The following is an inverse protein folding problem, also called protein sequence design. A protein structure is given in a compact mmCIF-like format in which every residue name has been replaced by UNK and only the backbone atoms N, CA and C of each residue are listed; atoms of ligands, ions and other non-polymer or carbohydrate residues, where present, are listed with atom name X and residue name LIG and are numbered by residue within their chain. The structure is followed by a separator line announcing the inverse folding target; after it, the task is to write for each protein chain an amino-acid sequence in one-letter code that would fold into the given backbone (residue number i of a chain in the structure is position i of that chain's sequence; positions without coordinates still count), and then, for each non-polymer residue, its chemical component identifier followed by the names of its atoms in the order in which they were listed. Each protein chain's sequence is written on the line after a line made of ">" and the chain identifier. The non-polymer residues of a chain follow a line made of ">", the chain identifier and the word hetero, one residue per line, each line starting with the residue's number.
data_IF_119215680337
#
_entry.id   IF_119215680337
#
_cell.length_a   1.000
_cell.length_b   1.000
_cell.length_c   1.000
_cell.angle_alpha   90.00
_cell.angle_beta   90.00
_cell.angle_gamma   90.00
#
_symmetry.space_group_name_H-M   'P 1'
#
loop_
_entity.id
_entity.type
_entity.pdbx_description
1 polymer ?
#
# COMPACT_ATOMS: atom_id res chain seq x y z
N UNK A 1 -25.63 -7.75 33.37
CA UNK A 1 -25.51 -8.97 32.07
C UNK A 1 -25.89 -8.58 31.12
N UNK A 2 -24.72 -8.49 29.92
CA UNK A 2 -23.99 -9.66 29.66
C UNK A 2 -24.92 -10.05 28.12
N UNK A 3 -24.91 -9.89 27.12
CA UNK A 3 -23.87 -9.70 26.46
C UNK A 3 -23.97 -9.60 24.83
N UNK A 4 -22.72 -9.12 24.00
CA UNK A 4 -22.16 -8.79 22.59
C UNK A 4 -22.80 -9.70 21.76
N UNK A 5 -23.04 -9.12 20.64
CA UNK A 5 -23.60 -9.45 19.47
C UNK A 5 -22.54 -9.15 18.31
N UNK A 6 -21.50 -9.46 18.58
CA UNK A 6 -21.01 -9.90 17.06
C UNK A 6 -21.19 -8.43 15.65
N UNK A 7 -19.98 -7.64 15.72
CA UNK A 7 -19.93 -6.99 14.15
C UNK A 7 -19.73 -8.00 13.38
N UNK A 8 -20.13 -7.81 12.14
CA UNK A 8 -20.26 -8.57 10.94
C UNK A 8 -19.70 -6.99 10.03
N UNK A 9 -17.83 -7.43 10.11
CA UNK A 9 -17.62 -7.20 8.84
C UNK A 9 -17.58 -8.15 7.84
N UNK A 10 -18.69 -7.57 7.06
CA UNK A 10 -18.38 -8.07 5.57
C UNK A 10 -17.59 -9.07 4.98
N UNK A 11 -16.26 -9.83 5.48
CA UNK A 11 -15.15 -9.78 4.89
C UNK A 11 -15.76 -10.01 3.45
N UNK A 12 -14.96 -9.19 2.70
CA UNK A 12 -14.70 -9.10 1.24
C UNK A 12 -14.12 -10.32 0.66
N UNK A 13 -14.96 -11.56 0.89
CA UNK A 13 -14.28 -12.51 0.53
C UNK A 13 -13.64 -12.51 -0.59
N UNK A 14 -12.26 -13.09 -1.27
CA UNK A 14 -11.52 -13.08 -2.43
C UNK A 14 -12.44 -13.92 -3.55
N UNK A 15 -13.53 -14.84 -2.98
CA UNK A 15 -14.08 -14.87 -4.24
C UNK A 15 -15.57 -13.83 -4.78
N UNK A 16 -15.63 -13.14 -3.96
CA UNK A 16 -16.82 -11.77 -4.28
C UNK A 16 -15.91 -10.84 -4.81
N UNK A 17 -14.38 -11.33 -4.82
CA UNK A 17 -14.10 -9.92 -5.90
C UNK A 17 -14.08 -10.51 -7.70
N UNK A 18 -14.41 -12.01 -7.12
CA UNK A 18 -14.19 -12.14 -8.90
C UNK A 18 -16.08 -12.88 -9.30
N UNK A 19 -17.03 -12.41 -8.49
CA UNK A 19 -18.79 -12.20 -9.08
C UNK A 19 -18.63 -11.65 -10.35
N UNK A 20 -18.78 -12.23 -11.46
CA UNK A 20 -19.41 -12.28 -13.11
C UNK A 20 -20.26 -11.03 -12.83
N UNK A 21 -19.76 -9.98 -13.24
CA UNK A 21 -20.74 -8.54 -13.33
C UNK A 21 -21.76 -9.52 -14.50
N UNK A 22 -22.86 -9.34 -14.07
CA UNK A 22 -24.30 -9.62 -15.19
C UNK A 22 -24.69 -8.38 -15.34
N UNK A 23 -24.86 -8.32 -17.12
CA UNK A 23 -24.45 -6.90 -17.83
C UNK A 23 -26.47 -6.67 -17.72
N UNK A 24 -26.55 -5.64 -17.11
CA UNK A 24 -27.96 -4.87 -17.12
C UNK A 24 -28.26 -4.00 -18.45
N UNK A 25 -29.40 -4.77 -19.31
CA UNK A 25 -29.61 -4.00 -20.83
C UNK A 25 -29.43 -2.63 -21.42
N UNK A 26 -28.62 -1.83 -21.01
CA UNK A 26 -28.25 -0.32 -21.71
C UNK A 26 -26.61 -0.42 -21.88
N UNK A 27 -25.94 -1.46 -21.47
CA UNK A 27 -24.53 -1.66 -21.60
C UNK A 27 -24.06 -2.24 -23.42
N UNK A 28 -25.15 -1.89 -24.13
CA UNK A 28 -24.57 -2.76 -25.63
C UNK A 28 -23.95 -1.67 -26.62
N UNK A 29 -24.19 -0.57 -25.93
CA UNK A 29 -23.19 0.86 -27.18
C UNK A 29 -21.81 1.02 -27.06
N UNK A 30 -21.84 0.49 -25.23
CA UNK A 30 -20.26 1.47 -24.82
C UNK A 30 -19.16 0.06 -25.43
N UNK A 31 -20.10 -1.25 -25.71
CA UNK A 31 -19.33 -2.62 -25.97
C UNK A 31 -18.45 -2.78 -27.50
N UNK A 32 -19.42 -1.67 -28.43
CA UNK A 32 -19.04 -1.94 -29.70
C UNK A 32 -17.48 -1.14 -30.10
N UNK A 33 -17.52 0.33 -29.16
CA UNK A 33 -16.24 1.04 -29.35
C UNK A 33 -15.35 0.62 -28.28
N UNK A 34 -15.97 0.03 -26.89
CA UNK A 34 -14.71 -1.16 -26.46
C UNK A 34 -14.18 -2.25 -26.89
N UNK A 35 -14.93 -3.09 -28.19
CA UNK A 35 -14.88 -3.93 -28.40
C UNK A 35 -13.27 -3.57 -29.81
N UNK A 36 -14.07 -2.55 -30.00
CA UNK A 36 -13.23 -1.84 -31.32
C UNK A 36 -11.80 -1.56 -30.86
N UNK A 37 -11.53 -1.08 -29.97
CA UNK A 37 -9.78 -0.59 -28.97
C UNK A 37 -9.14 -1.85 -28.64
N UNK A 38 -9.77 -2.49 -27.50
CA UNK A 38 -9.76 -3.93 -26.59
C UNK A 38 -8.79 -4.79 -27.61
N UNK A 39 -9.67 -4.94 -28.65
CA UNK A 39 -9.37 -6.48 -29.52
C UNK A 39 -8.02 -6.26 -30.13
N UNK A 40 -7.90 -5.03 -30.85
CA UNK A 40 -6.02 -4.62 -31.40
C UNK A 40 -5.44 -4.47 -30.90
N UNK A 41 -5.61 -4.27 -29.02
CA UNK A 41 -4.45 -3.98 -28.17
C UNK A 41 -4.23 -5.29 -27.45
N UNK A 42 -5.41 -6.29 -27.11
CA UNK A 42 -5.06 -7.63 -27.01
C UNK A 42 -3.79 -8.23 -27.92
N UNK A 43 -4.83 -8.40 -29.12
CA UNK A 43 -3.79 -8.85 -30.67
C UNK A 43 -2.37 -8.70 -30.19
N UNK A 44 -2.26 -6.87 -29.81
CA UNK A 44 -0.75 -6.40 -29.97
C UNK A 44 -0.18 -7.12 -28.72
N UNK A 45 -0.40 -7.12 -27.25
CA UNK A 45 0.24 -7.92 -26.59
C UNK A 45 0.27 -9.27 -26.89
N UNK A 46 -0.05 -10.00 -27.00
CA UNK A 46 -0.23 -11.23 -27.37
C UNK A 46 0.88 -11.76 -28.58
N UNK A 47 0.44 -10.87 -29.62
CA UNK A 47 1.69 -10.90 -31.03
C UNK A 47 2.82 -10.45 -31.04
N UNK A 48 3.27 -9.19 -29.99
CA UNK A 48 4.81 -8.51 -29.99
C UNK A 48 5.04 -8.65 -28.60
N UNK A 49 4.18 -8.00 -27.83
CA UNK A 49 5.45 -7.75 -26.66
C UNK A 49 5.10 -9.09 -25.63
N UNK A 50 4.26 -10.07 -25.93
CA UNK A 50 4.45 -11.52 -25.16
C UNK A 50 5.65 -12.42 -25.89
N UNK A 51 5.97 -12.17 -27.62
CA UNK A 51 7.12 -12.58 -28.10
C UNK A 51 8.43 -12.17 -27.32
N UNK A 52 8.63 -10.46 -27.63
CA UNK A 52 9.77 -9.88 -27.48
C UNK A 52 10.12 -9.88 -25.98
N UNK A 53 8.87 -9.96 -24.71
CA UNK A 53 9.49 -10.21 -23.40
C UNK A 53 9.88 -11.75 -23.29
N UNK A 54 11.38 -11.63 -22.94
CA UNK A 54 11.72 -12.64 -22.45
C UNK A 54 11.66 -12.62 -20.63
N UNK A 55 10.74 -13.20 -20.03
CA UNK A 55 10.61 -13.51 -18.80
C UNK A 55 12.10 -13.78 -17.94
N UNK A 56 12.71 -12.40 -17.29
CA UNK A 56 13.62 -12.56 -16.48
C UNK A 56 13.27 -12.84 -15.18
N UNK A 57 13.65 -13.26 -13.98
CA UNK A 57 13.53 -13.81 -12.65
C UNK A 57 13.80 -12.23 -12.09
N UNK A 58 13.14 -11.59 -11.21
CA UNK A 58 13.50 -11.00 -10.44
C UNK A 58 13.18 -11.45 -9.07
N UNK A 59 13.87 -11.10 -8.27
CA UNK A 59 13.51 -11.57 -6.24
C UNK A 59 13.99 -10.03 -5.70
N UNK A 60 12.90 -10.10 -4.86
CA UNK A 60 13.08 -8.70 -3.65
C UNK A 60 14.26 -9.14 -3.07
N UNK A 61 15.15 -7.94 -2.98
CA UNK A 61 16.04 -8.01 -2.05
C UNK A 61 15.85 -8.05 -0.60
N UNK A 62 16.18 -9.08 0.28
CA UNK A 62 16.16 -9.26 1.95
C UNK A 62 17.40 -8.40 2.37
N UNK A 63 16.68 -7.63 3.59
CA UNK A 63 18.30 -7.12 3.97
C UNK A 63 17.87 -7.78 5.87
N UNK A 64 18.94 -8.35 6.05
CA UNK A 64 19.13 -8.48 7.55
C UNK A 64 19.28 -7.28 8.58
N UNK A 65 18.66 -7.47 10.02
CA UNK A 65 18.24 -7.02 10.70
C UNK A 65 20.12 -6.17 11.53
N UNK A 66 20.28 -5.01 11.63
CA UNK A 66 21.49 -4.92 12.25
C UNK A 66 21.17 -4.15 13.50
N UNK A 67 22.35 -4.69 14.95
CA UNK A 67 21.96 -3.86 15.99
C UNK A 67 21.53 -2.32 15.65
N UNK A 68 20.53 -1.73 16.73
CA UNK A 68 20.38 -0.38 16.46
C UNK A 68 21.39 0.33 17.00
N UNK A 69 21.60 1.84 16.92
CA UNK A 69 22.11 2.73 17.34
C UNK A 69 22.71 2.66 18.90
N UNK A 70 21.40 2.59 19.65
CA UNK A 70 22.02 2.14 20.96
C UNK A 70 22.89 1.41 21.32
N UNK A 71 22.95 0.21 20.94
CA UNK A 71 23.74 -0.87 20.87
C UNK A 71 25.24 -0.53 20.41
N UNK A 72 25.44 0.42 19.44
CA UNK A 72 26.83 0.70 18.92
C UNK A 72 27.31 1.01 19.60
N UNK A 73 29.12 1.40 19.97
CA UNK A 73 29.99 1.60 20.93
C UNK A 73 30.13 2.58 20.09
N UNK A 74 30.38 4.53 20.77
CA UNK A 74 30.52 5.44 20.34
C UNK A 74 31.89 5.30 18.88
N UNK A 75 32.75 5.05 19.46
CA UNK A 75 34.21 4.57 18.48
C UNK A 75 34.15 3.81 17.33
N UNK A 76 32.90 2.87 17.24
CA UNK A 76 32.60 2.12 15.85
C UNK A 76 32.04 2.59 14.74
N UNK A 77 32.72 3.66 13.90
CA UNK A 77 32.12 4.54 12.69
C UNK A 77 30.91 2.95 11.87
N UNK A 78 31.32 1.94 12.23
CA UNK A 78 31.46 1.13 10.77
C UNK A 78 29.49 0.52 11.17
N UNK A 79 29.07 0.53 12.97
CA UNK A 79 27.97 0.21 13.17
C UNK A 79 26.83 0.97 13.20
N UNK A 80 27.70 2.77 13.45
CA UNK A 80 26.83 3.50 13.48
C UNK A 80 26.13 3.94 12.19
N UNK A 81 26.84 3.66 10.72
CA UNK A 81 26.91 3.94 9.46
C UNK A 81 26.05 2.36 8.80
N UNK A 82 25.83 1.39 9.65
CA UNK A 82 25.14 0.42 9.28
C UNK A 82 23.76 0.49 9.87
N UNK A 83 23.73 0.84 11.23
CA UNK A 83 22.60 1.49 11.51
C UNK A 83 21.55 2.41 11.05
N UNK A 84 22.21 3.50 10.61
CA UNK A 84 22.18 4.44 10.13
C UNK A 84 21.37 3.96 8.55
N UNK A 85 22.03 3.54 7.75
CA UNK A 85 21.78 2.76 6.55
C UNK A 85 20.12 1.79 6.84
N UNK A 86 19.85 0.93 7.79
CA UNK A 86 18.61 0.32 8.00
C UNK A 86 17.44 1.37 8.61
N UNK A 87 17.90 2.57 9.13
CA UNK A 87 17.08 3.07 9.59
C UNK A 87 16.47 3.79 8.41
N UNK A 88 17.23 4.70 7.81
CA UNK A 88 16.50 5.24 6.50
C UNK A 88 15.79 4.35 5.15
N UNK A 89 16.15 2.68 5.53
CA UNK A 89 15.28 2.06 4.83
C UNK A 89 13.86 2.13 5.11
N UNK A 90 13.70 1.44 6.61
CA UNK A 90 12.88 1.38 7.08
C UNK A 90 11.72 2.42 7.31
N UNK A 91 12.65 4.29 7.32
CA UNK A 91 11.91 5.08 7.28
C UNK A 91 10.76 4.48 6.01
N UNK A 92 11.40 4.81 4.60
CA UNK A 92 10.92 4.80 3.33
C UNK A 92 10.08 3.69 2.76
N UNK A 93 10.22 2.75 4.04
CA UNK A 93 9.58 1.00 4.32
C UNK A 93 8.06 1.81 4.67
N UNK A 94 7.87 3.12 6.10
CA UNK A 94 6.83 3.09 6.84
C UNK A 94 6.13 4.01 5.78
N UNK A 95 7.22 5.01 5.45
CA UNK A 95 6.40 6.13 3.98
C UNK A 95 5.62 5.45 3.08
N UNK A 96 6.19 4.50 2.27
CA UNK A 96 4.76 3.82 1.73
C UNK A 96 3.91 3.09 2.90
N UNK A 97 3.98 2.37 3.75
CA UNK A 97 3.11 1.76 4.17
C UNK A 97 1.76 2.97 4.63
N UNK A 98 2.04 4.11 4.76
CA UNK A 98 1.02 5.24 4.99
C UNK A 98 0.61 5.53 2.95
N UNK A 99 1.54 5.40 2.69
CA UNK A 99 0.71 5.81 1.19
C UNK A 99 -0.01 4.97 1.26
N UNK A 100 -0.14 3.55 0.67
CA UNK A 100 -0.68 2.41 0.50
C UNK A 100 -1.98 2.13 1.49
N UNK A 101 -2.02 2.98 2.54
CA UNK A 101 -3.33 2.76 3.89
C UNK A 101 -4.35 4.19 3.35
N UNK A 102 -3.49 5.30 2.73
CA UNK A 102 -4.11 6.25 2.11
C UNK A 102 -5.00 5.96 0.70
N UNK A 103 -4.25 5.04 -0.13
CA UNK A 103 -4.89 4.54 -1.39
C UNK A 103 -6.25 3.50 -0.94
N UNK A 104 -5.93 2.91 -0.31
CA UNK A 104 -7.14 2.10 0.09
C UNK A 104 -7.96 2.85 0.94
N UNK A 105 -7.91 3.70 1.71
CA UNK A 105 -9.34 4.49 2.24
C UNK A 105 -9.80 5.33 1.22
N UNK A 106 -8.76 6.35 -0.02
CA UNK A 106 -9.15 6.60 -0.78
C UNK A 106 -10.19 5.68 -1.88
N UNK A 107 -9.72 4.57 -2.29
CA UNK A 107 -10.72 3.73 -3.47
C UNK A 107 -12.15 3.31 -2.15
N UNK A 108 -12.40 3.02 -1.52
CA UNK A 108 -12.97 2.69 -0.20
C UNK A 108 -14.33 4.24 -0.51
N UNK A 109 -13.45 5.00 -0.38
CA UNK A 109 -14.66 6.39 -0.07
C UNK A 109 -14.95 6.96 -1.85
N UNK A 110 -14.19 6.40 -2.49
CA UNK A 110 -14.70 6.81 -4.00
C UNK A 110 -15.60 5.51 -4.27
N UNK A 111 -15.70 4.44 -3.92
CA UNK A 111 -16.88 3.40 -4.50
C UNK A 111 -17.85 3.72 -4.03
N UNK A 112 -17.67 3.84 -2.55
CA UNK A 112 -19.19 4.30 -1.60
C UNK A 112 -19.70 5.45 -2.12
N UNK A 113 -19.21 6.52 -2.51
CA UNK A 113 -19.55 7.57 -2.71
C UNK A 113 -20.31 7.63 -3.96
N UNK A 114 -20.37 6.77 -5.11
CA UNK A 114 -20.95 6.54 -6.26
C UNK A 114 -22.44 6.11 -6.04
N UNK A 115 -22.21 4.81 -5.25
CA UNK A 115 -22.97 3.94 -4.57
C UNK A 115 -24.48 4.81 -3.37
N UNK A 116 -24.21 6.06 -3.31
CA UNK A 116 -24.68 6.98 -2.22
C UNK A 116 -25.23 6.09 -0.95
N UNK A 117 -24.37 5.06 -0.58
CA UNK A 117 -23.83 4.20 0.58
C UNK A 117 -23.32 5.02 2.00
N UNK A 118 -23.68 5.03 3.04
CA UNK A 118 -23.09 4.95 4.41
C UNK A 118 -21.66 5.13 4.09
N UNK A 119 -20.46 5.80 3.19
CA UNK A 119 -19.41 5.71 3.23
C UNK A 119 -18.72 5.55 4.80
N UNK A 120 -19.22 6.19 5.94
CA UNK A 120 -18.65 6.08 7.16
C UNK A 120 -18.60 4.63 7.66
N UNK A 121 -20.09 4.01 7.46
CA UNK A 121 -20.59 2.47 8.13
C UNK A 121 -19.36 1.46 7.30
N UNK A 122 -18.94 1.34 6.11
CA UNK A 122 -17.83 0.48 5.50
C UNK A 122 -16.94 1.11 5.37
N UNK A 123 -16.13 2.30 5.24
CA UNK A 123 -14.82 3.03 5.45
C UNK A 123 -14.71 3.32 6.64
N UNK A 124 -15.04 2.91 7.88
CA UNK A 124 -14.65 2.79 9.11
C UNK A 124 -13.69 2.68 9.83
N UNK A 125 -13.08 1.40 9.44
CA UNK A 125 -12.00 0.64 10.15
C UNK A 125 -10.43 1.39 9.01
N UNK A 126 -10.69 1.49 7.85
CA UNK A 126 -9.80 2.19 6.65
C UNK A 126 -9.36 3.29 7.26
N UNK A 127 -10.47 4.18 7.47
CA UNK A 127 -9.96 5.36 8.06
C UNK A 127 -9.14 5.55 9.21
N UNK A 128 -9.85 4.93 10.36
CA UNK A 128 -9.12 4.33 11.54
C UNK A 128 -7.61 4.02 11.61
N UNK A 129 -7.41 2.90 10.33
CA UNK A 129 -6.12 2.12 10.40
C UNK A 129 -5.00 3.68 9.94
N UNK A 130 -5.91 4.14 8.46
CA UNK A 130 -5.04 5.36 8.12
C UNK A 130 -4.35 6.42 9.22
N UNK A 131 -5.69 6.62 9.93
CA UNK A 131 -5.09 7.74 10.66
C UNK A 131 -4.17 7.66 12.15
N UNK A 132 -4.27 6.38 12.53
CA UNK A 132 -3.07 5.76 13.62
C UNK A 132 -1.72 5.86 12.82
N UNK A 133 -2.05 5.03 11.55
CA UNK A 133 -0.68 4.84 10.93
C UNK A 133 -0.01 5.97 10.63
N UNK A 134 -0.73 7.15 9.91
CA UNK A 134 -0.22 8.24 9.84
C UNK A 134 0.27 9.06 11.22
N UNK A 135 -0.44 9.07 12.61
CA UNK A 135 0.39 9.80 13.76
C UNK A 135 1.48 9.09 14.50
N UNK A 136 1.40 7.80 13.80
CA UNK A 136 2.55 6.88 14.40
C UNK A 136 3.63 6.70 13.71
N UNK A 137 3.82 7.42 12.27
CA UNK A 137 4.32 8.20 11.40
C UNK A 137 5.19 8.86 11.97
N UNK A 138 4.10 10.27 12.35
CA UNK A 138 4.43 11.25 12.26
C UNK A 138 4.88 11.66 13.79
N UNK A 139 4.88 10.68 14.89
CA UNK A 139 5.52 10.69 16.23
C UNK A 139 7.14 10.26 15.54
N UNK A 140 7.27 9.81 14.68
CA UNK A 140 8.35 8.75 14.78
C UNK A 140 9.16 9.83 13.83
N UNK A 141 8.98 10.92 12.92
CA UNK A 141 9.38 11.42 11.83
C UNK A 141 9.43 12.76 12.57
N UNK A 142 8.45 13.66 13.18
CA UNK A 142 8.52 14.51 13.90
C UNK A 142 9.08 15.17 15.02
N UNK A 143 8.64 14.31 15.72
CA UNK A 143 9.30 14.82 17.62
C UNK A 143 10.42 14.40 17.67
N UNK A 144 10.81 13.19 17.10
CA UNK A 144 12.06 13.10 17.22
C UNK A 144 13.33 13.24 15.56
N UNK A 145 13.87 14.94 15.71
CA UNK A 145 14.12 15.53 14.58
C UNK A 145 14.48 14.69 13.12
N UNK A 146 13.78 14.30 11.93
CA UNK A 146 14.10 13.77 11.06
C UNK A 146 14.77 15.05 9.87
N UNK A 147 15.03 16.12 10.69
CA UNK A 147 15.50 17.18 10.06
C UNK A 147 17.00 17.31 11.15
N UNK A 148 18.09 16.08 10.60
CA UNK A 148 19.26 16.18 10.03
C UNK A 148 19.43 15.30 9.55
N UNK A 149 19.88 14.37 8.48
CA UNK A 149 20.67 13.91 7.42
C UNK A 149 21.68 13.97 8.14
N UNK A 150 22.45 12.85 9.56
CA UNK A 150 22.93 12.72 10.77
C UNK A 150 24.39 13.56 10.34
N UNK A 151 24.45 14.93 11.35
CA UNK A 151 26.08 15.73 11.31
C UNK A 151 26.47 14.84 12.65
N UNK A 152 27.23 13.99 13.10
CA UNK A 152 28.05 14.47 13.51
C UNK A 152 27.68 14.85 14.92
N UNK A 153 27.48 13.82 15.90
CA UNK A 153 28.23 14.05 17.39
C UNK A 153 29.26 13.77 16.69
N UNK A 154 29.97 14.92 16.50
CA UNK A 154 31.57 14.96 16.34
C UNK A 154 31.44 16.37 17.98
N UNK A 155 32.48 15.63 18.99
CA UNK A 155 32.70 15.95 20.18
C UNK A 155 31.37 15.54 21.28
#
# INVERSE_FOLDING_TARGET
>A
MGGSSHDKSVDVTRESLFRELKPHAGYKVRDIFGSIIDIPVTLFRVHVVDKVRTPYPYYHKRYNRVPTVDQCLTDDFACLEEADQQYRRDRLVDMNIVRILRNSKNQCIQWHKHDHEDVNQFCGPLIADYENAAVNYYIKCMFFTCYIDTPRKLS
#
